data_IF_058495968927
#
_entry.id   IF_058495968927
#
_cell.length_a   1.000
_cell.length_b   1.000
_cell.length_c   1.000
_cell.angle_alpha   90.00
_cell.angle_beta   90.00
_cell.angle_gamma   90.00
#
_symmetry.space_group_name_H-M   'P 1'
#
loop_
_entity.id
_entity.type
_entity.pdbx_description
1 polymer ?
#
# COMPACT_ATOMS: atom_id res chain seq x y z
N UNK A 1 -31.93 6.30 37.42
CA UNK A 1 -31.78 7.23 36.44
C UNK A 1 -30.91 6.84 35.52
N UNK A 2 -30.35 5.17 34.80
CA UNK A 2 -29.37 5.38 34.41
C UNK A 2 -29.12 6.02 32.75
N UNK A 3 -28.56 7.14 32.52
CA UNK A 3 -28.36 8.13 31.51
C UNK A 3 -27.40 6.99 30.41
N UNK A 4 -27.97 6.74 29.48
CA UNK A 4 -28.01 5.74 28.07
C UNK A 4 -27.21 7.00 27.44
N UNK A 5 -25.86 6.69 27.11
CA UNK A 5 -25.25 7.60 26.60
C UNK A 5 -25.59 6.89 25.09
N UNK A 6 -25.70 8.36 23.95
CA UNK A 6 -26.41 8.36 23.01
C UNK A 6 -24.85 8.33 22.26
N UNK A 7 -24.32 7.42 21.51
CA UNK A 7 -23.19 7.69 21.02
C UNK A 7 -23.79 7.42 19.34
N UNK A 8 -23.85 9.15 19.19
CA UNK A 8 -23.85 9.63 18.13
C UNK A 8 -22.86 8.76 17.01
N UNK A 9 -23.39 7.58 16.25
CA UNK A 9 -22.55 7.20 15.19
C UNK A 9 -23.13 8.50 14.20
N UNK A 10 -21.92 9.14 14.08
CA UNK A 10 -21.52 9.75 12.96
C UNK A 10 -21.66 8.94 11.48
N UNK A 11 -22.23 9.02 10.81
CA UNK A 11 -22.37 8.45 9.65
C UNK A 11 -21.03 9.10 8.85
N UNK A 12 -20.08 8.37 9.16
CA UNK A 12 -18.98 9.14 8.05
C UNK A 12 -18.89 8.71 6.75
N UNK A 13 -19.36 9.28 5.72
CA UNK A 13 -19.46 9.08 4.60
C UNK A 13 -18.10 8.39 3.96
N UNK A 14 -18.74 7.05 3.31
CA UNK A 14 -17.42 6.04 3.26
C UNK A 14 -16.17 6.45 2.45
N UNK A 15 -14.63 6.44 2.35
CA UNK A 15 -13.41 6.92 1.73
C UNK A 15 -13.86 6.18 -0.17
N UNK A 16 -13.94 6.74 -0.90
CA UNK A 16 -13.89 6.39 -2.07
C UNK A 16 -12.46 5.93 -2.32
N UNK A 17 -12.65 4.15 -3.12
CA UNK A 17 -11.03 3.95 -3.02
C UNK A 17 -10.85 3.34 -4.47
N UNK A 18 -10.11 3.99 -5.02
CA UNK A 18 -9.70 3.40 -6.74
C UNK A 18 -8.81 2.07 -6.36
N UNK A 19 -8.94 1.16 -6.77
CA UNK A 19 -8.05 0.04 -6.52
C UNK A 19 -7.05 0.01 -7.31
N UNK A 20 -5.71 -0.24 -7.71
CA UNK A 20 -4.80 -0.78 -8.81
C UNK A 20 -3.97 -1.72 -8.32
N UNK A 21 -4.26 -2.40 -9.22
CA UNK A 21 -3.38 -3.79 -9.84
C UNK A 21 -4.42 -4.82 -8.84
N UNK A 22 -4.10 -5.99 -9.28
CA UNK A 22 -5.16 -7.02 -9.18
C UNK A 22 -3.98 -8.55 -9.35
N UNK A 23 -2.78 -8.27 -8.53
CA UNK A 23 -1.52 -8.98 -8.15
C UNK A 23 -1.91 -9.96 -6.59
N UNK A 24 -1.25 -10.48 -6.15
CA UNK A 24 -1.62 -10.72 -4.42
C UNK A 24 -2.07 -9.74 -3.47
N UNK A 25 -1.42 -8.98 -3.51
CA UNK A 25 -1.05 -7.78 -2.98
C UNK A 25 -2.50 -6.74 -3.10
N UNK A 26 -2.83 -6.24 -4.58
CA UNK A 26 -3.72 -5.29 -4.95
C UNK A 26 -5.08 -6.60 -4.97
N UNK A 27 -5.13 -8.03 -4.68
CA UNK A 27 -6.35 -8.74 -4.55
C UNK A 27 -6.18 -8.38 -2.41
N UNK A 28 -5.67 -8.36 -1.96
CA UNK A 28 -5.71 -8.86 -0.44
C UNK A 28 -5.86 -7.07 -0.11
N UNK A 29 -5.72 -5.83 -0.71
CA UNK A 29 -6.22 -5.03 -0.26
C UNK A 29 -7.28 -4.58 -0.94
N UNK A 30 -7.71 -5.13 -2.23
CA UNK A 30 -9.33 -4.67 -2.55
C UNK A 30 -10.06 -5.63 -1.69
N UNK A 31 -9.67 -7.05 -1.06
CA UNK A 31 -10.86 -7.44 -0.28
C UNK A 31 -11.08 -7.12 1.30
N UNK A 32 -9.92 -6.38 1.25
CA UNK A 32 -9.55 -5.74 2.98
C UNK A 32 -11.24 -4.61 2.90
N UNK A 33 -10.98 -3.40 1.82
CA UNK A 33 -11.25 -2.24 1.33
C UNK A 33 -13.24 -3.14 1.34
N UNK A 34 -13.56 -3.62 0.64
CA UNK A 34 -14.72 -4.31 0.40
C UNK A 34 -15.52 -4.73 1.79
N UNK A 35 -14.67 -5.37 2.69
CA UNK A 35 -14.95 -5.92 3.86
C UNK A 35 -15.03 -4.58 5.37
N UNK A 36 -14.43 -3.62 4.72
CA UNK A 36 -14.45 -2.68 5.84
C UNK A 36 -15.68 -1.45 5.65
N UNK A 37 -16.56 -0.71 6.33
CA UNK A 37 -17.71 -0.20 6.36
C UNK A 37 -17.56 1.40 5.91
N UNK A 38 -16.02 1.60 6.37
CA UNK A 38 -15.64 3.13 5.80
C UNK A 38 -15.07 3.37 4.78
N UNK A 39 -14.66 1.86 3.67
CA UNK A 39 -14.63 2.54 2.67
C UNK A 39 -15.67 2.10 1.37
N UNK A 40 -15.55 2.41 0.66
CA UNK A 40 -16.32 2.35 -1.04
C UNK A 40 -15.22 2.31 -1.95
N UNK A 41 -14.81 0.47 -3.02
CA UNK A 41 -14.43 0.72 -4.40
C UNK A 41 -15.19 1.35 -5.44
N UNK A 42 -14.85 2.09 -5.58
CA UNK A 42 -15.48 2.97 -6.74
C UNK A 42 -14.58 2.28 -8.24
N UNK A 43 -13.39 1.47 -8.29
CA UNK A 43 -13.08 1.31 -9.60
C UNK A 43 -11.89 0.03 -9.20
N UNK A 44 -12.08 -0.66 -10.22
CA UNK A 44 -10.62 -1.80 -10.26
C UNK A 44 -9.88 -1.76 -11.70
N UNK A 45 -8.40 -1.27 -11.37
CA UNK A 45 -7.82 -1.43 -12.30
C UNK A 45 -6.74 -2.52 -12.50
N UNK A 46 -6.11 -2.75 -14.19
CA UNK A 46 -5.16 -3.28 -14.21
C UNK A 46 -5.46 -3.27 -15.60
N UNK A 47 -3.79 -3.59 -16.30
CA UNK A 47 -4.24 -3.78 -17.73
C UNK A 47 -4.34 -5.33 -17.89
N UNK A 48 -4.27 -6.81 -17.42
CA UNK A 48 -5.20 -7.90 -17.54
C UNK A 48 -6.30 -7.35 -17.85
N UNK A 49 -7.67 -7.51 -18.26
CA UNK A 49 -9.11 -7.67 -18.65
C UNK A 49 -9.12 -9.34 -17.71
N UNK A 50 -8.78 -10.22 -17.85
CA UNK A 50 -9.12 -11.76 -16.97
C UNK A 50 -8.82 -11.20 -15.49
N UNK A 51 -7.40 -10.72 -14.94
CA UNK A 51 -7.30 -10.50 -14.31
C UNK A 51 -8.51 -9.36 -13.08
N UNK A 52 -8.72 -8.79 -13.82
CA UNK A 52 -10.09 -7.69 -13.32
C UNK A 52 -11.58 -9.00 -13.10
N UNK A 53 -11.63 -9.06 -14.28
CA UNK A 53 -12.56 -9.68 -14.32
C UNK A 53 -13.14 -10.63 -12.95
N UNK A 54 -11.61 -12.01 -12.95
CA UNK A 54 -11.56 -12.67 -11.86
C UNK A 54 -11.77 -11.97 -10.58
N UNK A 55 -10.66 -11.01 -9.92
CA UNK A 55 -10.90 -10.15 -9.17
C UNK A 55 -12.21 -9.14 -8.50
N UNK A 56 -13.03 -9.03 -9.66
CA UNK A 56 -14.41 -8.59 -9.57
C UNK A 56 -15.44 -9.34 -9.38
N UNK A 57 -15.36 -10.60 -9.95
CA UNK A 57 -15.97 -11.97 -9.23
C UNK A 57 -15.71 -11.98 -7.91
N UNK A 58 -14.67 -12.28 -7.34
CA UNK A 58 -14.31 -12.61 -6.05
C UNK A 58 -14.81 -11.68 -4.51
N UNK A 59 -14.84 -10.30 -5.57
CA UNK A 59 -15.78 -9.51 -4.50
C UNK A 59 -17.10 -9.50 -4.53
N UNK A 60 -17.70 -10.59 -5.10
CA UNK A 60 -19.10 -9.91 -5.20
C UNK A 60 -19.58 -9.51 -6.89
N UNK A 61 -18.76 -9.07 -7.44
CA UNK A 61 -19.11 -8.47 -9.02
C UNK A 61 -19.62 -6.77 -8.87
N UNK A 62 -19.81 -6.39 -9.97
CA UNK A 62 -20.49 -4.87 -9.88
C UNK A 62 -19.91 -3.93 -9.93
N UNK A 63 -18.46 -3.88 -9.44
CA UNK A 63 -17.36 -3.24 -9.46
C UNK A 63 -17.28 -2.65 -10.95
N UNK A 64 -16.93 -1.34 -11.81
CA UNK A 64 -16.51 -0.63 -12.31
C UNK A 64 -14.64 -1.24 -12.47
N UNK A 65 -14.34 -1.63 -14.33
CA UNK A 65 -13.43 -2.19 -14.49
C UNK A 65 -12.57 -0.91 -15.26
N UNK A 66 -11.31 -0.81 -15.09
CA UNK A 66 -10.86 -0.16 -15.96
C UNK A 66 -9.00 -0.72 -16.69
N UNK A 67 -9.00 -0.69 -18.28
CA UNK A 67 -7.38 -1.30 -18.02
C UNK A 67 -6.38 0.09 -18.15
N UNK A 68 -6.72 1.10 -18.17
CA UNK A 68 -5.88 2.58 -18.07
C UNK A 68 -6.10 2.98 -16.91
N UNK A 69 -5.14 3.47 -15.51
CA UNK A 69 -5.16 4.03 -14.58
C UNK A 69 -5.51 6.02 -14.87
N UNK A 70 -5.27 6.47 -15.68
CA UNK A 70 -5.67 7.99 -15.43
C UNK A 70 -7.07 8.10 -16.25
N UNK A 71 -7.34 7.08 -17.28
CA UNK A 71 -8.88 7.04 -17.70
C UNK A 71 -10.01 6.86 -16.28
N UNK A 72 -9.38 5.72 -15.11
CA UNK A 72 -9.88 5.36 -14.18
C UNK A 72 -9.75 6.60 -13.21
N UNK A 73 -9.04 7.16 -13.00
CA UNK A 73 -9.13 8.34 -11.98
C UNK A 73 -9.73 9.39 -12.60
N UNK A 74 -9.58 9.60 -13.60
CA UNK A 74 -10.96 11.17 -14.02
C UNK A 74 -12.19 10.61 -13.98
N UNK A 75 -12.30 9.17 -14.15
CA UNK A 75 -14.00 8.91 -14.83
C UNK A 75 -14.66 8.93 -13.11
N UNK A 76 -13.62 8.00 -11.79
CA UNK A 76 -14.06 7.87 -10.81
C UNK A 76 -13.77 8.45 -9.74
N UNK A 77 -13.12 9.69 -9.96
CA UNK A 77 -12.59 10.86 -8.78
C UNK A 77 -12.96 10.90 -7.35
N UNK A 78 -11.61 9.79 -7.06
CA UNK A 78 -11.64 9.20 -6.03
C UNK A 78 -11.56 9.80 -5.09
N UNK A 79 -11.14 9.42 -3.39
CA UNK A 79 -10.60 10.33 -2.13
C UNK A 79 -9.72 9.94 -2.05
N UNK A 80 -9.39 8.43 -1.91
CA UNK A 80 -8.11 7.64 -2.25
C UNK A 80 -7.68 6.73 -3.53
N UNK A 81 -6.59 6.55 -3.37
CA UNK A 81 -5.87 5.44 -4.31
C UNK A 81 -4.80 4.74 -4.06
N UNK A 82 -5.44 3.01 -4.33
CA UNK A 82 -4.39 1.74 -3.38
C UNK A 82 -3.56 1.56 -4.69
N UNK A 83 -2.24 1.71 -4.40
CA UNK A 83 -1.48 1.07 -5.70
C UNK A 83 -0.82 -0.01 -5.20
N UNK A 84 -1.02 -0.93 -5.81
CA UNK A 84 -0.51 -2.59 -5.54
C UNK A 84 -0.17 -3.08 -7.35
N UNK A 85 0.76 -2.46 -8.03
CA UNK A 85 1.17 -2.72 -9.08
C UNK A 85 2.79 -2.44 -9.08
N UNK A 86 3.27 -2.59 -10.41
CA UNK A 86 4.40 -3.21 -10.21
C UNK A 86 5.53 -1.64 -10.05
N UNK A 87 6.70 -1.79 -9.00
CA UNK A 87 7.51 -0.43 -8.69
C UNK A 87 7.65 0.09 -9.24
N UNK A 88 8.26 0.30 -10.91
CA UNK A 88 7.94 1.22 -11.67
C UNK A 88 6.62 2.25 -12.00
N UNK A 89 5.51 1.91 -11.42
CA UNK A 89 4.52 2.65 -12.04
C UNK A 89 3.98 3.46 -10.74
N UNK A 90 4.94 2.95 -9.64
CA UNK A 90 4.17 3.66 -8.29
C UNK A 90 4.69 4.86 -8.38
N UNK A 91 5.64 5.62 -8.84
CA UNK A 91 5.76 7.24 -8.83
C UNK A 91 4.90 7.61 -9.57
N UNK A 92 4.87 7.61 -11.04
CA UNK A 92 3.98 8.36 -11.77
C UNK A 92 2.10 8.37 -11.39
N UNK A 93 2.14 6.83 -10.71
CA UNK A 93 0.70 6.96 -10.59
C UNK A 93 0.06 7.86 -9.01
N UNK A 94 1.40 7.74 -8.10
CA UNK A 94 1.14 8.24 -6.90
C UNK A 94 1.23 9.90 -7.25
N UNK A 95 2.19 10.23 -8.31
CA UNK A 95 1.74 11.68 -8.19
C UNK A 95 0.74 12.14 -8.83
N UNK A 96 0.70 11.53 -9.82
CA UNK A 96 -1.08 11.83 -10.44
C UNK A 96 -2.22 11.95 -10.15
N UNK A 97 -2.23 10.75 -8.81
CA UNK A 97 -3.34 10.58 -7.78
C UNK A 97 -3.16 11.97 -7.18
N UNK A 98 -1.78 12.42 -6.11
CA UNK A 98 -1.97 13.33 -5.37
C UNK A 98 -2.08 14.84 -6.27
N UNK A 99 -2.12 15.13 -7.67
CA UNK A 99 -2.06 15.95 -8.31
C UNK A 99 -3.38 16.21 -8.48
N UNK A 100 -4.25 14.68 -8.34
CA UNK A 100 -5.87 15.15 -8.31
C UNK A 100 -6.37 14.97 -6.93
N UNK A 101 -5.92 15.51 -6.26
CA UNK A 101 -6.26 15.84 -4.62
C UNK A 101 -6.48 14.29 -3.78
N UNK A 102 -6.29 13.86 -3.77
CA UNK A 102 -6.50 11.91 -4.33
C UNK A 102 -5.48 11.77 -2.26
N UNK A 103 -5.90 10.99 -1.46
CA UNK A 103 -4.65 10.00 -0.54
C UNK A 103 -4.01 9.04 -1.13
N UNK A 104 -3.22 8.71 -1.17
CA UNK A 104 -2.41 7.67 -1.64
C UNK A 104 -2.04 6.56 -0.58
N UNK A 105 -2.38 5.49 -0.96
CA UNK A 105 -1.95 4.23 -0.47
C UNK A 105 -0.83 3.11 -1.21
N UNK A 106 0.68 3.39 -1.46
CA UNK A 106 1.46 2.68 -2.24
C UNK A 106 1.83 1.51 -1.63
N UNK A 107 1.86 0.33 -2.59
CA UNK A 107 2.85 -0.76 -2.05
C UNK A 107 4.88 -0.84 -2.04
N UNK A 108 5.20 -1.38 -0.94
CA UNK A 108 6.49 -1.10 -1.08
C UNK A 108 7.56 -1.89 -1.98
N UNK A 109 8.28 -0.93 -2.57
CA UNK A 109 9.22 -0.36 -2.46
C UNK A 109 7.97 1.26 -2.62
N UNK A 110 8.57 2.44 -2.00
CA UNK A 110 7.60 3.91 -2.85
C UNK A 110 7.75 4.13 -4.12
N UNK A 111 8.96 4.18 -4.65
CA UNK A 111 9.32 4.42 -5.71
C UNK A 111 10.99 3.41 -5.98
N UNK A 112 11.29 3.17 -7.41
CA UNK A 112 12.12 2.27 -8.23
C UNK A 112 14.12 3.25 -7.66
N UNK A 113 13.76 4.44 -7.77
CA UNK A 113 14.83 5.76 -7.78
C UNK A 113 14.25 6.37 -6.18
N UNK A 114 15.49 7.47 -5.62
CA UNK A 114 15.55 8.23 -4.31
C UNK A 114 14.78 9.56 -4.72
N UNK A 115 14.93 10.05 -5.78
CA UNK A 115 14.26 11.23 -7.11
C UNK A 115 12.79 11.38 -6.90
N UNK A 116 12.48 9.52 -7.32
CA UNK A 116 10.54 9.58 -7.48
C UNK A 116 10.31 9.54 -6.59
N UNK A 117 10.91 8.99 -4.94
CA UNK A 117 10.42 9.07 -3.95
C UNK A 117 9.98 10.35 -3.15
N UNK A 118 11.48 11.14 -3.79
CA UNK A 118 11.26 12.92 -3.08
C UNK A 118 9.93 13.39 -4.04
N UNK A 119 9.99 13.26 -5.54
CA UNK A 119 8.72 13.90 -6.12
C UNK A 119 7.36 13.28 -5.23
N UNK A 120 7.31 12.48 -5.10
CA UNK A 120 5.88 11.60 -4.62
C UNK A 120 5.75 12.66 -3.14
N UNK A 121 7.42 12.78 -2.15
CA UNK A 121 6.81 13.34 -0.65
C UNK A 121 6.46 14.83 -0.99
N UNK A 122 7.29 15.19 -2.24
CA UNK A 122 6.88 16.58 -2.19
C UNK A 122 5.73 16.80 -2.80
N UNK A 123 5.04 16.13 -3.83
CA UNK A 123 3.89 16.63 -4.11
C UNK A 123 2.42 16.54 -3.26
N UNK A 124 2.77 15.09 -2.37
CA UNK A 124 1.92 15.11 -1.31
C UNK A 124 1.99 16.39 -0.10
N UNK A 125 3.39 16.63 0.40
CA UNK A 125 3.37 18.07 0.96
C UNK A 125 2.83 19.19 0.84
N UNK A 126 2.72 19.69 -0.89
CA UNK A 126 2.49 20.72 -2.13
C UNK A 126 0.64 20.97 -1.72
N UNK A 127 0.39 19.32 -2.14
CA UNK A 127 -1.74 19.24 -2.17
C UNK A 127 -1.93 18.86 -0.90
N UNK A 128 -1.31 18.55 0.17
CA UNK A 128 -1.78 18.45 1.29
C UNK A 128 -2.37 17.36 1.56
N UNK A 129 -2.01 16.11 0.82
CA UNK A 129 -2.55 14.54 0.99
C UNK A 129 -1.72 14.13 1.77
N UNK A 130 -2.13 12.78 1.99
CA UNK A 130 -1.68 11.51 3.27
C UNK A 130 -0.81 10.46 2.00
N UNK A 131 0.35 10.09 1.77
CA UNK A 131 0.97 9.14 1.48
C UNK A 131 0.89 7.74 2.45
N UNK A 132 0.93 7.04 2.57
CA UNK A 132 0.81 5.64 3.44
C UNK A 132 1.58 4.40 2.27
N UNK A 133 2.74 4.08 2.59
CA UNK A 133 3.64 3.33 2.35
C UNK A 133 3.19 1.78 3.29
N UNK A 134 3.41 0.49 2.22
CA UNK A 134 2.92 -0.77 2.81
C UNK A 134 4.25 -1.42 3.26
N UNK A 135 4.36 -0.78 4.36
CA UNK A 135 5.45 -1.27 5.66
C UNK A 135 4.55 -2.36 6.51
N UNK A 136 3.93 -3.23 6.13
CA UNK A 136 3.65 -4.50 7.04
C UNK A 136 3.81 -4.63 8.36
N UNK A 137 5.32 -4.78 8.75
CA UNK A 137 6.13 -5.00 9.73
C UNK A 137 5.47 -4.28 10.37
N UNK A 138 5.33 -2.66 10.39
CA UNK A 138 4.82 -1.92 11.24
C UNK A 138 3.53 -1.75 12.28
N UNK A 139 2.78 -2.72 11.44
CA UNK A 139 1.26 -3.43 12.12
C UNK A 139 1.42 -4.59 12.35
N UNK A 140 2.21 -5.12 12.13
CA UNK A 140 2.36 -6.44 12.63
C UNK A 140 2.24 -6.90 14.52
N UNK A 141 1.95 -7.37 14.83
CA UNK A 141 1.46 -7.48 16.77
C UNK A 141 3.07 -8.52 16.85
N UNK A 142 3.63 -9.57 16.33
CA UNK A 142 4.66 -9.57 16.96
C UNK A 142 5.90 -8.32 16.44
N UNK A 143 6.17 -7.61 15.27
CA UNK A 143 7.16 -6.93 15.17
C UNK A 143 7.25 -5.59 16.04
N UNK A 144 5.25 -4.87 16.27
CA UNK A 144 5.13 -3.91 17.10
C UNK A 144 5.57 -4.29 18.63
N UNK A 145 5.92 -5.63 19.42
CA UNK A 145 6.01 -6.15 20.40
C UNK A 145 7.56 -5.84 20.44
N UNK A 146 8.07 -6.68 19.52
CA UNK A 146 9.71 -6.48 19.22
C UNK A 146 10.37 -5.28 19.28
N UNK A 147 10.02 -4.14 18.24
CA UNK A 147 10.10 -2.61 18.32
C UNK A 147 9.90 -2.21 19.85
N UNK A 148 9.11 -2.23 20.33
CA UNK A 148 8.64 -1.77 21.61
C UNK A 148 10.20 -2.44 22.57
N UNK A 149 10.31 -3.34 22.83
CA UNK A 149 10.94 -4.23 23.70
C UNK A 149 12.51 -3.65 23.38
N UNK A 150 12.89 -3.58 22.03
CA UNK A 150 14.52 -3.02 21.58
C UNK A 150 14.24 -2.22 21.74
N UNK A 151 13.39 -0.93 21.93
CA UNK A 151 13.45 0.33 22.52
C UNK A 151 13.50 0.82 23.67
N UNK A 152 13.29 -0.06 24.46
CA UNK A 152 13.71 -0.33 25.92
C UNK A 152 15.86 -0.82 26.29
N UNK A 153 16.26 -1.35 25.39
CA UNK A 153 17.72 -1.83 25.69
C UNK A 153 18.34 -0.83 25.88
N UNK A 154 18.22 0.68 25.38
CA UNK A 154 19.30 1.49 25.83
C UNK A 154 20.13 1.91 24.15
N UNK A 155 21.19 2.46 23.65
CA UNK A 155 21.91 2.57 23.14
C UNK A 155 23.39 3.06 23.53
N UNK A 156 24.43 2.24 22.72
CA UNK A 156 24.31 1.77 21.13
C UNK A 156 23.79 0.81 21.04
N UNK A 157 22.89 0.09 19.64
CA UNK A 157 22.39 -0.66 19.31
C UNK A 157 23.21 -1.54 18.44
N UNK A 158 23.74 -2.52 18.70
CA UNK A 158 24.01 -3.46 17.21
C UNK A 158 23.08 -4.23 17.09
N UNK A 159 22.61 -4.41 15.77
CA UNK A 159 21.36 -5.15 15.00
C UNK A 159 22.16 -5.96 13.96
N UNK A 160 21.79 -7.19 13.68
CA UNK A 160 22.05 -8.09 12.70
C UNK A 160 20.81 -8.96 12.67
N UNK A 161 20.48 -8.51 11.17
CA UNK A 161 19.07 -9.65 10.36
C UNK A 161 19.79 -10.73 9.35
N UNK A 162 19.07 -11.56 9.81
CA UNK A 162 19.74 -12.70 8.59
C UNK A 162 18.42 -13.26 8.04
N UNK A 163 18.29 -12.98 6.46
CA UNK A 163 17.50 -12.88 5.56
C UNK A 163 17.47 -14.22 4.99
N UNK A 164 16.54 -15.25 5.12
CA UNK A 164 16.74 -17.03 4.73
C UNK A 164 15.80 -17.39 4.14
N UNK A 165 15.17 -16.06 3.01
CA UNK A 165 14.43 -16.57 2.27
C UNK A 165 14.53 -17.22 0.80
N UNK A 166 13.59 -18.57 0.67
CA UNK A 166 13.87 -19.17 -0.37
C UNK A 166 12.35 -19.12 -1.38
N UNK A 167 12.51 -18.90 -2.92
CA UNK A 167 11.65 -18.83 -3.95
C UNK A 167 12.02 -19.41 -4.62
N UNK A 168 10.40 -20.74 -4.74
CA UNK A 168 10.64 -21.61 -5.64
C UNK A 168 8.89 -21.83 -6.63
N UNK A 169 8.78 -22.70 -7.40
CA UNK A 169 7.85 -22.81 -7.90
C UNK A 169 7.16 -21.14 -8.58
N UNK A 170 5.86 -21.19 -8.20
CA UNK A 170 4.90 -19.79 -9.09
C UNK A 170 5.93 -18.40 -8.61
N UNK A 171 5.93 -18.56 -7.45
CA UNK A 171 6.30 -17.45 -6.41
C UNK A 171 7.84 -17.63 -6.74
N UNK A 172 8.38 -18.13 -7.24
CA UNK A 172 9.88 -17.43 -8.38
C UNK A 172 9.65 -17.30 -9.57
N UNK A 173 8.62 -17.45 -10.15
CA UNK A 173 8.40 -16.80 -11.49
C UNK A 173 8.43 -14.90 -11.09
N UNK A 174 7.29 -14.58 -10.23
CA UNK A 174 7.16 -13.43 -9.77
C UNK A 174 8.43 -12.48 -9.03
N UNK A 175 9.10 -13.58 -8.15
CA UNK A 175 10.24 -12.86 -7.73
C UNK A 175 11.15 -12.59 -8.78
N UNK A 176 11.15 -13.54 -9.79
CA UNK A 176 12.25 -13.38 -10.96
C UNK A 176 11.87 -12.05 -11.88
N UNK A 177 10.64 -11.32 -11.96
CA UNK A 177 10.39 -10.95 -12.21
C UNK A 177 10.57 -9.43 -12.14
N UNK A 178 10.29 -9.56 -10.82
CA UNK A 178 10.31 -7.87 -10.02
C UNK A 178 12.03 -7.91 -9.70
N UNK A 179 12.85 -8.79 -9.87
CA UNK A 179 14.27 -8.61 -9.94
C UNK A 179 14.90 -8.20 -10.72
N UNK A 180 14.09 -8.30 -12.15
CA UNK A 180 14.72 -7.20 -13.36
C UNK A 180 14.34 -5.80 -12.69
N UNK A 181 13.58 -4.88 -11.93
CA UNK A 181 13.24 -3.88 -11.56
C UNK A 181 13.63 -3.22 -10.32
N UNK A 182 14.09 -4.37 -9.11
CA UNK A 182 14.45 -3.92 -8.03
C UNK A 182 15.54 -5.21 -7.45
N UNK A 183 16.59 -4.57 -6.72
CA UNK A 183 17.26 -5.38 -5.61
C UNK A 183 16.44 -6.56 -5.44
N UNK A 184 16.46 -7.49 -4.49
CA UNK A 184 16.34 -8.25 -3.10
C UNK A 184 15.84 -7.58 -1.89
N UNK A 185 17.44 -6.62 -1.67
CA UNK A 185 17.11 -5.76 -0.75
C UNK A 185 16.08 -4.32 -0.51
N UNK A 186 15.99 -4.03 -2.20
CA UNK A 186 14.75 -3.10 -2.39
C UNK A 186 13.69 -3.92 -2.52
N UNK A 187 13.52 -5.22 -2.75
CA UNK A 187 11.98 -5.41 -2.72
C UNK A 187 11.39 -6.33 -1.53
N UNK A 188 12.81 -7.20 -0.63
CA UNK A 188 12.26 -7.55 0.65
C UNK A 188 12.94 -6.84 1.88
N UNK A 189 14.12 -6.77 1.43
CA UNK A 189 14.85 -5.86 2.59
C UNK A 189 14.05 -4.51 3.30
N UNK A 190 13.68 -3.59 2.43
CA UNK A 190 13.19 -3.26 2.42
C UNK A 190 12.40 -2.99 4.18
N UNK A 191 11.43 -3.76 4.28
CA UNK A 191 11.16 -4.08 5.24
C UNK A 191 11.30 -4.07 6.74
N UNK A 192 12.76 -4.81 6.40
CA UNK A 192 13.53 -4.78 7.44
C UNK A 192 14.72 -3.59 8.05
N UNK A 193 14.87 -2.53 6.95
CA UNK A 193 15.73 -1.73 7.23
C UNK A 193 14.72 -0.75 7.85
N UNK A 194 13.46 -0.62 6.97
CA UNK A 194 12.53 0.29 7.74
C UNK A 194 11.92 -0.38 9.29
N UNK A 195 12.44 -1.18 9.97
CA UNK A 195 12.26 -1.07 11.12
C UNK A 195 13.00 -1.85 12.16
N UNK A 196 14.65 -1.30 11.36
CA UNK A 196 15.42 -1.39 12.06
C UNK A 196 15.96 0.48 12.30
N UNK A 197 15.37 1.09 11.37
CA UNK A 197 15.62 2.68 11.52
C UNK A 197 14.27 3.03 13.12
N UNK A 198 13.26 2.12 12.83
CA UNK A 198 12.27 2.62 14.22
C UNK A 198 13.01 2.02 15.10
N UNK A 199 13.63 1.33 15.19
CA UNK A 199 14.36 0.60 16.68
C UNK A 199 15.41 1.39 17.01
N UNK A 200 16.13 1.59 16.17
CA UNK A 200 17.06 2.67 16.24
C UNK A 200 17.10 4.52 16.48
N UNK A 201 16.07 4.66 16.06
CA UNK A 201 15.61 5.98 15.39
C UNK A 201 16.55 6.98 14.68
N UNK A 202 16.90 6.00 14.05
CA UNK A 202 18.20 6.51 12.78
C UNK A 202 17.28 6.98 11.29
N UNK A 203 17.46 7.65 10.84
CA UNK A 203 17.09 8.06 9.13
C UNK A 203 17.80 7.46 8.40
#
# INVERSE_FOLDING_TARGET
GGRKGDARRMSLTPIRVLCVGAGHMGRSHALAYHKLPGFQIVGLVTRSADSRAKLNAELGGGYAEYGDFHAALKATKPDAVSISSYPDTHAEYAVAALAAGCHVFVEKPLAVTVAEAEQIVAKAKEVKRKVVIGYILRHHPAWTQFIKTVQTLGKPLVMRMNLNQQSSGDNWKTHRALMQTCSPIVDCGVHYVDIMCLMTGSR
#
